data_IF_547981189082
#
_entry.id   IF_547981189082
#
_cell.length_a   1.000
_cell.length_b   1.000
_cell.length_c   1.000
_cell.angle_alpha   90.00
_cell.angle_beta   90.00
_cell.angle_gamma   90.00
#
_symmetry.space_group_name_H-M   'P 1'
#
loop_
_entity.id
_entity.type
_entity.pdbx_description
1 polymer ?
#
# COMPACT_ATOMS: atom_id res chain seq x y z
N UNK A 1 12.87 1.59 4.14
CA UNK A 1 12.50 0.49 4.84
C UNK A 1 11.37 0.70 4.91
N UNK A 2 10.30 0.06 4.84
CA UNK A 2 8.97 -0.39 4.81
C UNK A 2 8.50 -0.15 6.56
N UNK A 3 8.51 0.61 7.15
CA UNK A 3 8.36 0.90 7.94
C UNK A 3 6.75 1.37 8.88
N UNK A 4 6.43 1.83 7.61
CA UNK A 4 4.63 2.39 7.56
C UNK A 4 4.27 1.52 7.55
N UNK A 5 4.48 0.41 6.55
CA UNK A 5 3.58 -0.71 6.67
C UNK A 5 3.21 -1.40 8.24
N UNK A 6 4.57 -1.43 8.76
CA UNK A 6 4.24 -2.21 10.12
C UNK A 6 3.70 -1.10 11.29
N UNK A 7 3.36 -0.22 10.81
CA UNK A 7 2.87 0.89 11.83
C UNK A 7 1.11 1.11 11.47
N UNK A 8 0.64 0.28 10.48
CA UNK A 8 -0.75 -0.20 10.53
C UNK A 8 -1.26 -1.35 10.96
N UNK A 9 -0.07 -1.52 11.68
CA UNK A 9 -0.59 -3.26 12.47
C UNK A 9 -1.00 -4.41 11.13
N UNK A 10 -2.00 -4.97 11.63
CA UNK A 10 -2.07 -6.72 10.83
C UNK A 10 -2.05 -6.33 9.54
N UNK A 11 -3.40 -4.99 8.97
CA UNK A 11 -3.23 -4.77 7.92
C UNK A 11 -1.71 -4.47 7.31
N UNK A 12 -0.93 -3.66 7.75
CA UNK A 12 -0.34 -3.33 6.98
C UNK A 12 1.04 -4.47 6.91
N UNK A 13 0.87 -5.51 8.18
CA UNK A 13 2.18 -6.85 7.89
C UNK A 13 1.27 -7.24 6.50
N UNK A 14 -0.12 -7.40 6.33
CA UNK A 14 -0.97 -8.05 5.04
C UNK A 14 -0.47 -7.73 3.70
N UNK A 15 -0.47 -6.86 3.64
CA UNK A 15 0.04 -5.61 2.54
C UNK A 15 1.44 -5.81 2.35
N UNK A 16 2.18 -5.83 3.31
CA UNK A 16 3.50 -6.23 2.95
C UNK A 16 3.97 -7.93 2.50
N UNK A 17 3.08 -8.64 3.03
CA UNK A 17 3.02 -10.05 2.88
C UNK A 17 2.96 -10.09 1.42
N UNK A 18 1.66 -10.02 0.81
CA UNK A 18 1.17 -9.87 -0.13
C UNK A 18 2.20 -9.31 -1.30
N UNK A 19 2.64 -7.70 -0.95
CA UNK A 19 3.88 -7.14 -1.88
C UNK A 19 5.21 -8.22 -2.55
N UNK A 20 5.59 -9.05 -1.25
CA UNK A 20 6.37 -9.85 -1.48
C UNK A 20 6.23 -11.00 -2.07
N UNK A 21 4.76 -12.12 -1.98
CA UNK A 21 4.69 -13.02 -2.14
C UNK A 21 4.14 -13.10 -3.48
N UNK A 22 3.15 -12.19 -3.83
CA UNK A 22 2.00 -12.22 -4.86
C UNK A 22 2.83 -12.76 -6.52
N UNK A 23 2.19 -13.82 -6.68
CA UNK A 23 2.54 -14.58 -7.98
C UNK A 23 2.78 -13.23 -9.35
N UNK A 24 2.56 -12.47 -9.44
CA UNK A 24 2.40 -11.41 -10.76
C UNK A 24 3.74 -11.09 -10.93
N UNK A 25 3.82 -10.25 -12.34
CA UNK A 25 5.05 -10.31 -13.15
C UNK A 25 5.29 -8.75 -12.91
N UNK A 26 4.14 -8.18 -13.37
CA UNK A 26 3.91 -6.45 -13.67
C UNK A 26 3.77 -5.55 -12.43
N UNK A 27 3.82 -4.82 -12.81
CA UNK A 27 3.32 -3.63 -11.64
C UNK A 27 2.04 -3.16 -11.22
N UNK A 28 1.75 -3.32 -12.38
CA UNK A 28 -0.43 -3.27 -11.85
C UNK A 28 -1.15 -4.36 -11.81
N UNK A 29 -0.71 -5.58 -12.15
CA UNK A 29 -1.28 -6.69 -11.26
C UNK A 29 -1.11 -6.56 -9.98
N UNK A 30 0.17 -6.37 -9.80
CA UNK A 30 0.99 -6.47 -8.15
C UNK A 30 -0.14 -4.45 -7.19
N UNK A 31 -0.65 -4.15 -8.20
CA UNK A 31 -1.18 -2.33 -7.72
C UNK A 31 -2.50 -2.85 -7.26
N UNK A 32 -3.07 -4.22 -8.43
CA UNK A 32 -4.98 -4.68 -8.60
C UNK A 32 -4.80 -5.30 -7.20
N UNK A 33 -3.51 -6.60 -6.78
CA UNK A 33 -4.04 -7.26 -5.27
C UNK A 33 -3.54 -6.48 -4.52
N UNK A 34 -3.05 -5.24 -4.52
CA UNK A 34 -2.68 -4.46 -2.95
C UNK A 34 -4.21 -3.86 -2.76
N UNK A 35 -4.81 -2.94 -3.94
CA UNK A 35 -5.89 -2.42 -4.17
C UNK A 35 -6.59 -3.57 -3.32
N UNK A 36 -6.94 -4.73 -4.27
CA UNK A 36 -8.17 -5.77 -3.76
C UNK A 36 -8.09 -6.20 -1.86
N UNK A 37 -6.56 -6.08 -1.13
CA UNK A 37 -6.26 -6.56 -0.52
C UNK A 37 -6.87 -5.03 0.37
N UNK A 38 -6.43 -3.98 0.18
CA UNK A 38 -6.96 -2.86 1.05
C UNK A 38 -8.30 -2.66 0.80
N UNK A 39 -9.41 -3.14 -0.01
CA UNK A 39 -10.76 -3.16 -0.66
C UNK A 39 -11.59 -4.29 0.69
N UNK A 40 -10.62 -5.24 0.71
CA UNK A 40 -11.37 -6.14 1.87
C UNK A 40 -11.27 -5.74 3.33
N UNK A 41 -10.42 -4.91 3.71
CA UNK A 41 -10.36 -4.40 5.02
C UNK A 41 -10.87 -3.16 5.22
N UNK A 42 -11.12 -2.43 4.16
CA UNK A 42 -12.09 -0.92 3.97
C UNK A 42 -13.48 -1.17 4.92
N UNK A 43 -13.82 -2.22 4.59
CA UNK A 43 -15.65 -2.90 4.81
C UNK A 43 -15.53 -3.00 6.27
N UNK A 44 -14.16 -2.84 7.32
CA UNK A 44 -14.33 -3.49 8.38
C UNK A 44 -13.63 -2.35 9.07
N UNK A 45 -12.96 -1.39 8.69
CA UNK A 45 -11.54 -0.38 9.16
C UNK A 45 -12.54 0.31 9.82
N UNK A 46 -12.16 0.96 11.22
CA UNK A 46 -12.01 2.16 12.08
C UNK A 46 -12.33 3.32 10.92
N UNK A 47 -13.07 4.66 11.22
CA UNK A 47 -13.22 5.58 10.57
C UNK A 47 -11.67 6.21 10.14
N UNK A 48 -11.05 6.11 11.32
CA UNK A 48 -9.62 6.84 11.28
C UNK A 48 -8.86 6.02 10.29
N UNK A 49 -8.81 4.64 10.01
CA UNK A 49 -8.08 4.06 8.96
C UNK A 49 -8.65 4.00 7.55
N UNK A 50 -10.10 3.93 7.28
CA UNK A 50 -10.73 3.97 6.22
C UNK A 50 -10.43 5.23 5.45
N UNK A 51 -10.19 6.54 5.69
CA UNK A 51 -9.86 7.61 5.05
C UNK A 51 -8.51 7.14 4.53
N UNK A 52 -7.42 6.52 5.85
CA UNK A 52 -6.27 6.31 5.17
C UNK A 52 -6.10 5.29 4.08
N UNK A 53 -6.79 4.05 4.26
CA UNK A 53 -7.16 2.96 3.14
C UNK A 53 -7.31 3.34 1.90
N UNK A 54 -8.24 4.34 2.03
CA UNK A 54 -9.01 4.74 0.66
C UNK A 54 -7.98 5.49 0.09
N UNK A 55 -7.36 6.80 0.51
CA UNK A 55 -6.25 7.23 -0.42
C UNK A 55 -5.06 6.79 -1.03
N UNK A 56 -4.94 5.41 -0.24
CA UNK A 56 -3.56 4.40 -0.47
C UNK A 56 -4.20 3.85 -1.63
N UNK A 57 -5.25 3.02 -1.72
CA UNK A 57 -6.01 2.30 -2.84
C UNK A 57 -6.13 3.15 -4.27
N UNK A 58 -6.27 4.62 -4.37
CA UNK A 58 -6.48 5.44 -5.16
C UNK A 58 -5.42 5.69 -5.51
N UNK A 59 -4.22 5.78 -5.09
CA UNK A 59 -2.51 6.32 -5.58
C UNK A 59 -1.39 5.14 -5.90
N UNK A 60 -2.12 3.95 -5.45
CA UNK A 60 -1.03 2.77 -5.51
C UNK A 60 -0.67 2.35 -6.91
N UNK A 61 -1.64 2.46 -7.83
CA UNK A 61 -1.45 1.97 -9.22
C UNK A 61 -0.76 3.08 -9.76
N UNK A 62 -0.52 4.42 -9.48
CA UNK A 62 0.11 5.29 -10.58
C UNK A 62 1.48 5.46 -9.63
N UNK A 63 1.18 5.41 -8.25
CA UNK A 63 2.71 5.57 -7.55
C UNK A 63 4.02 3.68 -8.20
N UNK A 64 2.96 3.25 -8.60
CA UNK A 64 3.73 2.09 -9.14
C UNK A 64 4.28 1.63 -10.51
N UNK A 65 3.03 2.07 -10.81
CA UNK A 65 3.43 1.87 -12.48
C UNK A 65 4.58 3.13 -12.90
N UNK A 66 4.31 4.36 -12.43
CA UNK A 66 5.22 5.34 -12.48
C UNK A 66 7.07 4.83 -12.12
N UNK A 67 7.07 3.94 -10.72
CA UNK A 67 8.07 4.03 -10.18
C UNK A 67 8.88 2.55 -10.13
N UNK A 68 8.20 1.67 -10.80
CA UNK A 68 8.28 0.23 -10.70
C UNK A 68 8.11 -0.75 -12.27
N UNK A 69 8.84 -0.77 -13.11
CA UNK A 69 8.76 -0.91 -14.37
C UNK A 69 9.40 -2.62 -14.02
N UNK A 70 10.02 -3.17 -12.92
CA UNK A 70 10.14 -4.39 -12.46
C UNK A 70 10.45 -5.29 -11.22
N UNK A 71 9.46 -5.48 -11.23
CA UNK A 71 8.81 -6.16 -9.50
C UNK A 71 9.18 -7.33 -9.72
N UNK A 72 9.62 -8.20 -10.78
CA UNK A 72 9.39 -9.90 -10.15
C UNK A 72 10.82 -10.32 -9.39
N UNK A 73 11.28 -8.94 -8.83
CA UNK A 73 12.61 -9.07 -8.19
C UNK A 73 12.53 -9.02 -6.88
N UNK A 74 13.35 -9.90 -6.28
CA UNK A 74 13.79 -9.17 -4.43
C UNK A 74 13.77 -7.74 -4.88
N UNK A 75 14.42 -6.90 -5.32
CA UNK A 75 14.92 -5.93 -5.29
C UNK A 75 13.62 -4.80 -5.78
N UNK A 76 12.81 -5.28 -6.29
CA UNK A 76 11.79 -4.89 -7.37
C UNK A 76 10.52 -4.54 -6.26
N UNK A 77 10.40 -5.79 -5.57
CA UNK A 77 9.60 -6.09 -4.39
C UNK A 77 9.84 -5.30 -3.44
N UNK A 78 11.31 -5.05 -2.90
CA UNK A 78 11.70 -4.06 -1.99
C UNK A 78 10.83 -2.45 -1.92
N UNK A 79 11.41 -2.32 -3.05
CA UNK A 79 11.19 -1.09 -3.96
C UNK A 79 9.66 -0.64 -3.79
N UNK A 80 8.49 -1.68 -3.94
CA UNK A 80 7.62 -1.55 -3.96
C UNK A 80 7.12 -1.16 -2.91
N UNK A 81 7.47 -2.03 -1.54
CA UNK A 81 7.37 -2.25 -0.19
C UNK A 81 7.36 -1.06 0.24
N UNK A 82 8.60 0.14 -0.29
CA UNK A 82 9.24 1.52 0.31
C UNK A 82 7.88 2.16 -0.50
N UNK A 83 7.81 2.38 -1.60
CA UNK A 83 6.41 2.79 -2.44
C UNK A 83 5.05 3.32 -1.84
N UNK A 84 5.01 1.73 -1.45
CA UNK A 84 3.79 1.88 -0.39
C UNK A 84 3.64 2.36 0.63
N UNK A 85 5.20 2.17 1.05
CA UNK A 85 5.37 2.75 2.93
C UNK A 85 5.53 4.38 3.18
N UNK A 86 5.75 4.83 1.60
CA UNK A 86 5.93 6.59 1.13
C UNK A 86 4.50 6.65 1.31
N UNK A 87 3.45 6.23 0.40
CA UNK A 87 2.13 6.50 0.56
C UNK A 87 1.87 6.39 1.66
N UNK A 88 1.69 5.44 2.54
CA UNK A 88 1.10 5.46 3.81
C UNK A 88 1.62 6.70 4.78
N UNK A 89 2.42 6.89 4.54
CA UNK A 89 3.24 8.13 5.56
C UNK A 89 2.48 9.50 4.96
N UNK A 90 2.45 9.42 3.39
CA UNK A 90 1.68 10.73 2.86
C UNK A 90 0.18 10.97 3.41
N UNK A 91 -0.33 9.83 3.17
CA UNK A 91 -2.09 9.95 3.73
C UNK A 91 -2.02 9.96 5.12
N UNK A 92 -1.02 9.45 6.16
CA UNK A 92 -0.71 10.01 7.42
C UNK A 92 -1.13 11.19 7.97
N UNK A 93 -0.35 12.30 7.09
CA UNK A 93 -0.61 13.83 7.21
C UNK A 93 -1.73 14.00 6.75
N UNK A 94 -2.04 13.61 5.78
CA UNK A 94 -3.19 14.48 5.23
C UNK A 94 -4.82 13.86 6.36
N UNK A 95 -4.54 13.07 7.62
CA UNK A 95 -5.58 12.20 8.40
C UNK A 95 -5.45 13.37 9.30
N UNK A 96 -4.30 14.10 9.56
CA UNK A 96 -4.34 15.35 10.88
C UNK A 96 -5.25 16.60 10.23
N UNK A 97 -5.74 16.53 8.57
CA UNK A 97 -5.68 18.27 8.50
C UNK A 97 -7.89 17.92 8.59
N UNK A 98 -8.33 16.87 8.71
CA UNK A 98 -9.47 16.50 8.58
C UNK A 98 -10.13 16.37 10.37
N UNK A 99 -9.27 16.40 11.37
CA UNK A 99 -9.59 16.45 13.17
C UNK A 99 -9.25 17.33 14.08
N UNK A 100 -9.02 18.88 13.31
CA UNK A 100 -9.90 20.08 13.31
C UNK A 100 -11.17 20.66 13.00
#
# INVERSE_FOLDING_TARGET
MPTQLFALGVIGVRLYERILTSPVQDSNELADHIVDEINYYLSTAPFKEETLLFHLACEVHAALEDNCSVINTTAGRHEAAVIVSGLIAQSKKFSHLYYD
#
